data_IF_393502744094
#
_entry.id   IF_393502744094
#
_cell.length_a   1.000
_cell.length_b   1.000
_cell.length_c   1.000
_cell.angle_alpha   90.00
_cell.angle_beta   90.00
_cell.angle_gamma   90.00
#
_symmetry.space_group_name_H-M   'P 1'
#
loop_
_entity.id
_entity.type
_entity.pdbx_description
1 polymer ?
#
# COMPACT_ATOMS: atom_id res chain seq x y z
N UNK A 1 18.60 -17.40 -20.39
CA UNK A 1 17.80 -17.05 -19.25
C UNK A 1 16.40 -17.34 -19.27
N UNK A 2 15.78 -18.02 -19.04
CA UNK A 2 14.54 -18.56 -18.62
C UNK A 2 13.28 -17.22 -18.24
N UNK A 3 12.23 -17.67 -19.22
CA UNK A 3 11.73 -15.70 -18.41
C UNK A 3 11.16 -16.30 -17.00
N UNK A 4 11.05 -16.56 -16.48
CA UNK A 4 10.92 -17.03 -14.97
C UNK A 4 12.46 -17.03 -14.08
N UNK A 5 13.81 -17.10 -14.55
CA UNK A 5 14.41 -16.63 -13.93
C UNK A 5 14.80 -15.13 -14.23
N UNK A 6 14.48 -14.45 -15.40
CA UNK A 6 14.45 -12.87 -15.71
C UNK A 6 13.57 -12.47 -14.57
N UNK A 7 12.18 -12.80 -14.49
CA UNK A 7 11.60 -12.25 -13.72
C UNK A 7 12.02 -12.46 -12.26
N UNK A 8 12.48 -13.40 -11.96
CA UNK A 8 13.16 -13.66 -10.64
C UNK A 8 14.25 -12.73 -9.76
N UNK A 9 15.33 -12.41 -11.02
CA UNK A 9 16.60 -11.84 -11.38
C UNK A 9 15.82 -10.13 -10.74
N UNK A 10 14.86 -9.93 -11.72
CA UNK A 10 14.30 -8.32 -11.82
C UNK A 10 13.96 -8.02 -10.18
N UNK A 11 13.15 -8.78 -9.67
CA UNK A 11 12.40 -8.83 -8.20
C UNK A 11 13.72 -8.75 -7.16
N UNK A 12 14.74 -9.49 -7.64
CA UNK A 12 16.02 -9.46 -6.38
C UNK A 12 16.64 -8.31 -6.71
N UNK A 13 16.58 -7.81 -7.96
CA UNK A 13 17.24 -6.63 -8.31
C UNK A 13 16.84 -5.13 -8.31
N UNK A 14 15.59 -5.29 -7.71
CA UNK A 14 14.56 -4.19 -7.64
C UNK A 14 14.25 -4.10 -5.98
N UNK A 15 14.51 -5.51 -4.78
CA UNK A 15 14.48 -5.57 -3.86
C UNK A 15 15.73 -4.46 -3.12
N UNK A 16 16.74 -4.66 -3.90
CA UNK A 16 17.94 -4.00 -3.61
C UNK A 16 17.97 -2.73 -4.01
N UNK A 17 17.43 -2.33 -4.96
CA UNK A 17 16.86 -0.72 -4.88
C UNK A 17 15.70 -0.35 -4.37
N UNK A 18 15.16 -0.98 -3.15
CA UNK A 18 14.08 -0.31 -2.34
C UNK A 18 13.02 -0.97 -2.27
N UNK A 19 12.39 -1.55 -3.74
CA UNK A 19 11.33 -2.07 -4.27
C UNK A 19 10.26 -2.97 -3.93
N UNK A 20 10.16 -3.82 -4.47
CA UNK A 20 9.82 -5.55 -4.16
C UNK A 20 8.48 -5.28 -3.91
N UNK A 21 7.45 -5.02 -4.56
CA UNK A 21 6.26 -5.07 -4.85
C UNK A 21 5.51 -4.35 -6.07
N UNK A 22 5.41 -4.92 -7.01
CA UNK A 22 5.32 -4.44 -8.41
C UNK A 22 3.81 -4.97 -9.36
N UNK A 23 3.51 -3.25 -10.05
CA UNK A 23 2.44 -4.19 -10.77
C UNK A 23 2.40 -5.08 -11.63
N UNK A 24 1.95 -5.54 -12.50
CA UNK A 24 1.27 -6.22 -13.94
C UNK A 24 2.31 -5.23 -14.87
N UNK A 25 2.09 -4.11 -14.91
CA UNK A 25 2.30 -2.88 -16.01
C UNK A 25 3.92 -2.53 -15.80
N UNK A 26 4.20 -2.50 -14.33
CA UNK A 26 5.68 -2.13 -14.10
C UNK A 26 6.40 -3.82 -14.36
N UNK A 27 5.93 -4.54 -13.86
CA UNK A 27 6.77 -6.04 -14.10
C UNK A 27 6.52 -6.18 -15.85
N UNK A 28 5.81 -6.03 -16.64
CA UNK A 28 5.98 -5.45 -18.43
C UNK A 28 6.97 -4.91 -18.58
N UNK A 29 6.87 -3.94 -18.35
CA UNK A 29 7.79 -2.48 -18.61
C UNK A 29 9.03 -2.95 -18.40
N UNK A 30 9.49 -3.67 -16.79
CA UNK A 30 11.05 -4.16 -16.48
C UNK A 30 11.13 -5.02 -17.20
N UNK A 31 10.75 -6.36 -17.91
CA UNK A 31 10.97 -7.07 -19.09
C UNK A 31 10.50 -7.17 -20.12
N UNK A 32 10.83 -6.02 -20.96
CA UNK A 32 10.58 -5.16 -21.84
C UNK A 32 9.73 -6.22 -22.72
N UNK A 33 8.31 -6.11 -22.25
CA UNK A 33 7.27 -6.93 -22.90
C UNK A 33 5.87 -6.56 -22.58
N UNK A 34 5.03 -6.43 -23.54
CA UNK A 34 4.05 -5.38 -23.59
C UNK A 34 3.30 -6.27 -22.54
N UNK A 35 1.92 -5.19 -22.02
CA UNK A 35 0.99 -5.79 -21.06
C UNK A 35 0.31 -6.53 -21.97
N UNK A 36 -0.08 -7.64 -22.06
CA UNK A 36 -0.72 -8.28 -22.35
C UNK A 36 -1.67 -9.36 -21.96
N UNK A 37 -2.76 -10.38 -22.43
CA UNK A 37 -3.80 -11.85 -21.98
C UNK A 37 -2.45 -12.96 -21.33
N UNK A 38 -1.53 -12.27 -22.56
CA UNK A 38 -0.56 -13.58 -22.64
C UNK A 38 0.49 -13.16 -21.26
N UNK A 39 1.08 -12.36 -21.11
CA UNK A 39 1.97 -11.75 -20.37
C UNK A 39 1.41 -11.88 -18.45
N UNK A 40 0.09 -11.59 -18.49
CA UNK A 40 -0.98 -11.69 -17.30
C UNK A 40 -0.83 -13.02 -17.26
N UNK A 41 -1.61 -14.49 -18.30
CA UNK A 41 -1.29 -15.36 -17.61
C UNK A 41 0.15 -16.04 -17.75
N UNK A 42 1.09 -15.46 -18.07
CA UNK A 42 2.54 -15.71 -17.56
C UNK A 42 2.91 -15.30 -15.88
N UNK A 43 2.73 -14.48 -15.60
CA UNK A 43 2.84 -14.28 -14.18
C UNK A 43 1.62 -14.79 -13.24
N UNK A 44 0.68 -14.97 -13.72
CA UNK A 44 -0.19 -16.11 -13.16
C UNK A 44 0.01 -17.64 -12.60
N UNK A 45 0.65 -18.13 -13.90
CA UNK A 45 1.30 -18.94 -14.19
C UNK A 45 2.73 -19.24 -13.03
N UNK A 46 3.21 -17.98 -12.84
CA UNK A 46 4.38 -18.08 -12.15
C UNK A 46 3.81 -18.08 -10.58
N UNK A 47 2.67 -17.23 -10.24
CA UNK A 47 2.01 -17.44 -8.65
C UNK A 47 1.39 -18.92 -8.58
N UNK A 48 0.73 -19.38 -9.45
CA UNK A 48 0.16 -20.91 -9.26
C UNK A 48 1.37 -21.86 -8.94
N UNK A 49 2.50 -21.56 -9.41
CA UNK A 49 3.86 -22.12 -8.95
C UNK A 49 4.61 -22.12 -8.00
N UNK A 50 4.12 -20.03 -7.03
CA UNK A 50 4.63 -20.41 -6.22
C UNK A 50 6.16 -19.61 -6.28
N UNK A 51 6.43 -18.83 -7.50
CA UNK A 51 7.70 -18.16 -7.80
C UNK A 51 7.51 -16.77 -7.20
N UNK A 52 6.34 -16.32 -7.72
CA UNK A 52 5.91 -15.18 -7.46
C UNK A 52 4.54 -15.21 -6.06
N UNK A 53 4.36 -14.09 -5.08
CA UNK A 53 2.85 -14.10 -4.84
C UNK A 53 1.96 -12.99 -5.56
N UNK A 54 0.60 -13.10 -5.28
CA UNK A 54 -0.23 -12.09 -5.89
C UNK A 54 -0.67 -11.30 -4.54
N UNK A 55 -0.06 -10.06 -4.07
CA UNK A 55 -0.11 -9.48 -2.99
C UNK A 55 -1.86 -9.23 -2.62
N UNK A 56 -2.29 -8.65 -3.85
CA UNK A 56 -3.36 -8.18 -4.32
C UNK A 56 -4.15 -8.18 -5.67
N UNK A 57 -5.30 -8.18 -6.40
CA UNK A 57 -5.14 -8.19 -7.62
C UNK A 57 -4.21 -7.17 -8.91
N UNK A 58 -3.22 -7.93 -9.63
CA UNK A 58 -2.60 -7.42 -10.24
C UNK A 58 -1.37 -6.47 -10.12
N UNK A 59 -1.04 -7.02 -8.65
CA UNK A 59 0.01 -6.73 -7.75
C UNK A 59 1.25 -7.81 -7.52
N UNK A 60 2.30 -7.88 -7.33
CA UNK A 60 2.99 -9.10 -7.25
C UNK A 60 4.63 -8.77 -6.51
N UNK A 61 5.07 -9.78 -5.67
CA UNK A 61 6.33 -9.68 -4.91
C UNK A 61 6.87 -11.68 -5.27
N UNK A 62 7.55 -11.11 -5.36
CA UNK A 62 8.90 -12.22 -5.09
C UNK A 62 8.81 -13.16 -3.70
N UNK A 63 8.49 -14.11 -3.87
CA UNK A 63 8.57 -15.40 -2.76
C UNK A 63 10.07 -15.70 -1.85
N UNK A 64 10.81 -15.89 -3.08
CA UNK A 64 12.36 -15.73 -2.45
C UNK A 64 13.01 -14.70 -1.87
N UNK A 65 12.60 -13.47 -2.41
CA UNK A 65 13.38 -12.15 -2.28
C UNK A 65 12.10 -11.31 -2.05
N UNK A 66 11.43 -11.73 -0.95
CA UNK A 66 10.50 -10.64 -0.80
C UNK A 66 10.57 -9.38 -0.42
N UNK A 67 9.35 -8.24 -0.52
CA UNK A 67 10.07 -6.95 -0.11
C UNK A 67 10.10 -7.28 1.37
N UNK A 68 11.03 -5.71 2.13
CA UNK A 68 10.65 -5.69 3.79
C UNK A 68 9.75 -5.79 4.57
N UNK A 69 9.13 -6.42 5.21
CA UNK A 69 8.06 -6.64 6.03
C UNK A 69 7.05 -5.27 6.33
N UNK A 70 8.12 -4.78 7.15
CA UNK A 70 7.62 -3.62 8.03
C UNK A 70 7.37 -2.44 6.62
N UNK A 71 7.79 -2.64 5.63
CA UNK A 71 7.17 -1.69 4.85
C UNK A 71 6.67 -1.83 4.00
N UNK A 72 6.46 -2.84 3.50
CA UNK A 72 6.02 -3.75 2.04
C UNK A 72 4.18 -3.80 2.48
N UNK A 73 3.45 -3.35 3.03
CA UNK A 73 2.12 -2.71 2.95
C UNK A 73 1.96 -1.57 2.64
N UNK A 74 2.59 -0.45 2.90
CA UNK A 74 3.25 1.31 2.52
C UNK A 74 3.43 1.37 0.99
N UNK A 75 4.05 0.26 0.76
CA UNK A 75 4.44 -0.34 -0.63
C UNK A 75 3.28 -0.44 -1.65
N UNK A 76 2.17 -1.44 -1.02
CA UNK A 76 1.09 -1.77 -2.07
C UNK A 76 0.10 -0.51 -1.61
N UNK A 77 -0.16 0.13 -0.82
CA UNK A 77 -0.78 1.63 -0.66
C UNK A 77 -0.13 2.21 -1.96
N UNK A 78 0.98 2.16 -2.22
CA UNK A 78 1.57 3.27 -3.51
C UNK A 78 1.08 2.74 -4.68
N UNK A 79 1.12 1.50 -4.84
CA UNK A 79 0.86 0.87 -5.96
C UNK A 79 -1.00 0.72 -6.09
N UNK A 80 -1.98 0.62 -5.12
CA UNK A 80 -3.03 0.58 -5.58
C UNK A 80 -3.57 2.05 -5.76
N UNK A 81 -3.19 3.12 -5.15
CA UNK A 81 -3.57 3.84 -5.52
C UNK A 81 -2.64 5.38 -6.36
N UNK A 82 -1.88 4.80 -6.54
CA UNK A 82 -0.58 5.64 -6.47
C UNK A 82 -0.93 7.51 -7.47
N UNK A 83 -1.88 7.08 -8.21
CA UNK A 83 -2.05 8.42 -9.47
C UNK A 83 -3.43 9.23 -8.35
N UNK A 84 -3.41 9.27 -7.14
CA UNK A 84 -4.34 10.44 -6.55
C UNK A 84 -3.38 10.48 -4.87
N UNK A 85 -3.93 11.57 -4.28
CA UNK A 85 -3.58 11.77 -2.90
C UNK A 85 -4.08 10.87 -1.89
N UNK A 86 -2.94 10.02 -1.02
CA UNK A 86 -3.42 9.40 -0.43
C UNK A 86 -2.34 9.52 0.64
N UNK A 87 -3.00 9.59 2.18
CA UNK A 87 -2.47 9.62 3.38
C UNK A 87 -2.99 8.68 4.51
N UNK A 88 -1.76 7.99 5.22
CA UNK A 88 -2.35 7.27 6.94
C UNK A 88 -2.71 8.55 7.89
N UNK A 89 -4.32 8.23 8.25
CA UNK A 89 -5.11 8.40 9.05
C UNK A 89 -5.58 8.26 9.87
N UNK A 90 -6.59 8.64 10.58
CA UNK A 90 -7.75 7.84 11.36
C UNK A 90 -6.46 7.07 12.72
N UNK A 91 -7.75 5.53 12.81
CA UNK A 91 -6.77 5.19 13.98
C UNK A 91 -5.97 4.62 13.94
N UNK A 92 -5.15 4.08 12.74
CA UNK A 92 -3.37 4.00 12.42
C UNK A 92 -2.59 5.03 12.40
N UNK A 93 -2.81 6.59 12.30
CA UNK A 93 -2.15 7.44 12.83
C UNK A 93 -1.96 7.61 14.07
N UNK A 94 -3.53 7.91 15.04
CA UNK A 94 -3.45 7.72 16.12
C UNK A 94 -2.55 6.74 17.22
N UNK A 95 -2.54 5.72 16.69
CA UNK A 95 -1.92 4.59 17.11
C UNK A 95 -0.71 5.20 17.00
N UNK A 96 0.08 5.55 16.18
CA UNK A 96 1.27 5.56 15.63
C UNK A 96 1.98 7.09 16.50
N UNK A 97 1.26 7.82 16.67
CA UNK A 97 1.74 8.87 17.68
C UNK A 97 1.13 8.77 19.10
N UNK A 98 0.76 7.53 19.60
CA UNK A 98 0.47 6.90 20.89
C UNK A 98 -0.82 7.84 21.26
N UNK A 99 -1.68 7.88 20.53
CA UNK A 99 -2.94 9.07 21.33
C UNK A 99 -3.91 7.78 21.63
N UNK A 100 -3.59 6.96 20.98
CA UNK A 100 -4.68 5.52 21.04
C UNK A 100 -3.71 4.20 21.80
N UNK A 101 -4.07 3.58 22.38
CA UNK A 101 -3.42 2.27 23.11
C UNK A 101 -3.33 1.08 21.88
N UNK A 102 -4.59 1.28 21.79
CA UNK A 102 -5.36 -0.06 20.81
C UNK A 102 -5.16 0.22 19.31
N UNK A 103 -3.97 -1.10 18.49
CA UNK A 103 -4.29 -1.42 17.28
C UNK A 103 -5.54 -1.98 16.72
N UNK A 104 -5.81 -1.63 15.53
CA UNK A 104 -7.15 -2.71 15.03
C UNK A 104 -5.61 -3.53 14.10
N UNK A 105 -5.18 -4.53 14.88
CA UNK A 105 -4.24 -5.49 14.60
C UNK A 105 -4.60 -5.99 13.05
N UNK A 106 -3.35 -5.63 12.28
CA UNK A 106 -3.14 -5.99 10.96
C UNK A 106 -4.27 -5.25 9.99
N UNK A 107 -4.55 -3.81 10.23
CA UNK A 107 -5.27 -3.25 9.35
C UNK A 107 -4.10 -1.94 9.51
N UNK A 108 -4.28 -1.46 8.35
CA UNK A 108 -4.02 -0.27 7.92
C UNK A 108 -5.15 1.43 7.55
N UNK A 109 -5.45 2.24 8.19
CA UNK A 109 -6.19 3.06 7.38
C UNK A 109 -5.75 4.16 6.54
N UNK A 110 -6.02 4.71 5.62
CA UNK A 110 -5.62 5.60 4.68
C UNK A 110 -7.07 5.98 4.09
N UNK A 111 -6.86 7.51 3.99
CA UNK A 111 -7.37 8.47 3.54
C UNK A 111 -7.32 8.84 2.24
N UNK A 112 -8.03 8.69 1.33
CA UNK A 112 -7.60 8.82 -0.22
C UNK A 112 -8.70 9.98 -1.18
N UNK A 113 -8.50 10.54 -2.15
CA UNK A 113 -8.83 10.89 -2.94
C UNK A 113 -9.49 10.03 -4.37
N UNK A 114 -9.27 8.97 -3.88
CA UNK A 114 -9.91 7.68 -4.55
C UNK A 114 -11.05 7.22 -4.53
N UNK A 115 -10.90 6.34 -4.77
CA UNK A 115 -12.66 5.50 -4.63
C UNK A 115 -12.20 4.68 -3.08
N UNK A 116 -12.66 4.46 -1.97
CA UNK A 116 -13.04 3.42 -0.66
C UNK A 116 -12.99 2.56 -1.54
N UNK A 117 -11.95 1.55 -0.90
CA UNK A 117 -12.05 0.09 -0.76
C UNK A 117 -11.28 -0.66 0.30
N UNK A 118 -11.58 -1.83 0.65
CA UNK A 118 -10.65 -2.64 1.39
C UNK A 118 -9.83 -3.82 0.37
N UNK A 119 -8.89 -4.02 1.31
CA UNK A 119 -8.05 -4.58 0.23
C UNK A 119 -6.94 -5.48 1.17
N UNK A 120 -7.41 -6.96 1.55
CA UNK A 120 -7.12 -8.05 2.17
C UNK A 120 -5.01 -8.60 1.54
N UNK A 121 -4.42 -8.11 1.94
CA UNK A 121 -2.91 -8.96 1.81
C UNK A 121 -2.52 -9.30 2.77
N UNK A 122 -0.98 -10.17 2.32
CA UNK A 122 -0.53 -11.09 3.51
C UNK A 122 0.60 -10.47 4.32
N UNK A 123 -0.06 -8.79 4.25
CA UNK A 123 0.73 -7.87 5.16
C UNK A 123 -0.33 -7.31 5.99
N UNK A 124 -1.65 -7.37 6.02
CA UNK A 124 -2.64 -7.35 6.70
C UNK A 124 -3.65 -6.52 5.81
N UNK A 125 -4.27 -5.84 6.33
CA UNK A 125 -5.58 -5.16 5.79
C UNK A 125 -5.59 -3.89 4.70
N UNK A 126 -5.49 -3.08 3.99
CA UNK A 126 -5.63 -1.65 3.50
C UNK A 126 -6.99 -1.16 3.30
N UNK A 127 -7.37 -0.69 4.38
CA UNK A 127 -8.75 0.03 4.07
C UNK A 127 -8.17 1.82 3.72
N UNK A 128 -8.90 1.42 2.09
CA UNK A 128 -9.38 3.15 1.80
C UNK A 128 -10.18 3.73 1.68
N UNK A 129 -10.59 5.18 2.64
CA UNK A 129 -11.75 6.02 2.69
C UNK A 129 -11.44 6.93 1.62
N UNK A 130 -12.51 7.41 1.13
CA UNK A 130 -12.61 8.44 -0.01
C UNK A 130 -12.90 9.92 1.07
N UNK A 131 -12.26 11.14 1.09
CA UNK A 131 -12.68 11.73 1.70
C UNK A 131 -12.89 13.40 0.39
N UNK A 132 -13.96 13.55 1.13
CA UNK A 132 -14.85 14.93 0.21
C UNK A 132 -14.02 16.53 0.79
N UNK A 133 -13.20 16.48 1.74
CA UNK A 133 -12.04 17.62 1.96
C UNK A 133 -11.10 17.62 0.46
N UNK A 134 -11.14 18.81 0.40
CA UNK A 134 -10.17 19.61 -0.44
C UNK A 134 -9.07 19.51 -0.58
N UNK A 135 -7.77 19.54 -1.22
CA UNK A 135 -6.29 19.21 -1.03
C UNK A 135 -6.25 20.46 -0.66
N UNK A 136 -6.51 22.03 -0.48
CA UNK A 136 -6.53 23.01 0.13
C UNK A 136 -6.84 22.81 1.88
N UNK A 137 -7.51 22.17 2.21
CA UNK A 137 -8.16 21.96 3.39
C UNK A 137 -7.00 20.53 4.07
N UNK A 138 -6.68 19.71 2.94
CA UNK A 138 -5.56 18.38 4.09
C UNK A 138 -4.51 18.85 3.62
N UNK A 139 -3.46 19.37 2.56
CA UNK A 139 -2.37 19.19 2.77
C UNK A 139 -1.61 20.49 4.02
N UNK A 140 -2.09 21.54 4.54
CA UNK A 140 -1.72 21.94 5.78
C UNK A 140 -1.54 21.04 6.49
N UNK A 141 -1.81 19.86 6.60
CA UNK A 141 -2.04 19.26 8.09
C UNK A 141 -1.41 18.00 7.15
N UNK A 142 -0.62 17.65 6.45
CA UNK A 142 -0.08 16.11 6.11
C UNK A 142 1.59 16.39 6.81
N UNK A 143 2.42 15.65 6.68
CA UNK A 143 3.73 15.69 6.74
C UNK A 143 4.08 14.27 5.76
N UNK A 144 5.27 14.01 5.58
CA UNK A 144 6.17 13.23 4.78
C UNK A 144 6.81 12.49 5.56
N UNK A 145 6.38 11.32 5.91
CA UNK A 145 7.32 10.27 6.41
C UNK A 145 8.24 9.47 5.16
N UNK A 146 9.51 9.87 5.73
CA UNK A 146 9.91 9.07 5.11
C UNK A 146 10.58 7.34 5.03
N UNK A 147 10.11 6.82 6.36
CA UNK A 147 10.81 6.02 6.58
C UNK A 147 9.81 5.25 5.54
N UNK A 148 8.76 5.17 5.52
CA UNK A 148 7.41 4.88 4.54
C UNK A 148 7.43 5.08 3.54
N UNK A 149 7.93 6.11 2.87
CA UNK A 149 7.71 6.80 2.19
C UNK A 149 6.08 7.26 1.57
N UNK A 150 5.51 7.61 2.06
CA UNK A 150 4.06 7.73 2.41
C UNK A 150 3.97 9.15 3.44
N UNK A 151 2.67 9.89 2.94
CA UNK A 151 1.91 11.25 3.56
C UNK A 151 1.21 10.87 4.97
N UNK A 152 1.58 11.08 6.45
CA UNK A 152 0.48 10.88 7.18
C UNK A 152 -0.33 12.38 7.44
N UNK A 153 -1.23 12.06 8.29
CA UNK A 153 -2.02 13.33 9.08
C UNK A 153 -1.34 13.50 10.23
N UNK A 154 -1.28 14.78 10.12
CA UNK A 154 -1.15 15.38 11.79
C UNK A 154 -2.14 14.39 12.69
N UNK A 155 -1.41 14.90 14.24
CA UNK A 155 -2.96 14.13 15.30
C UNK A 155 -4.07 14.88 15.25
N UNK A 156 -4.51 16.33 14.61
CA UNK A 156 -5.56 16.94 14.89
C UNK A 156 -6.05 16.37 13.59
N UNK A 157 -5.54 16.64 11.98
CA UNK A 157 -6.17 16.06 11.42
C UNK A 157 -6.87 14.54 11.22
N UNK A 158 -6.37 13.62 12.13
CA UNK A 158 -6.65 12.22 11.86
C UNK A 158 -7.94 12.24 12.77
N UNK A 159 -8.20 12.75 13.96
CA UNK A 159 -8.80 13.09 14.69
C UNK A 159 -10.12 13.82 13.93
N UNK A 160 -9.84 14.61 13.20
CA UNK A 160 -11.07 15.64 12.18
C UNK A 160 -11.40 14.44 11.17
N UNK A 161 -10.44 13.33 10.64
CA UNK A 161 -11.10 12.61 9.66
C UNK A 161 -11.72 11.42 10.61
N UNK A 162 -11.42 10.98 11.70
CA UNK A 162 -12.56 10.26 12.55
C UNK A 162 -13.94 10.66 12.69
N UNK A 163 -13.82 11.53 13.05
CA UNK A 163 -15.19 12.48 13.43
C UNK A 163 -15.78 12.62 11.72
N UNK A 164 -15.20 12.94 10.97
CA UNK A 164 -16.07 13.00 9.26
C UNK A 164 -16.19 11.80 8.98
N UNK A 165 -15.85 10.59 9.25
CA UNK A 165 -16.07 9.26 8.76
C UNK A 165 -17.06 8.46 9.94
N UNK A 166 -17.76 9.17 10.89
CA UNK A 166 -18.74 8.46 12.01
C UNK A 166 -17.95 7.41 12.72
N UNK A 167 -16.26 7.96 12.81
CA UNK A 167 -15.84 6.05 13.48
C UNK A 167 -15.76 6.34 14.70
N UNK A 168 -15.66 5.72 15.94
CA UNK A 168 -15.78 5.50 17.64
C UNK A 168 -14.34 6.36 17.76
N UNK A 169 -14.93 8.17 18.37
CA UNK A 169 -14.05 8.79 18.81
C UNK A 169 -13.40 8.54 20.45
N UNK A 170 -14.19 7.73 20.95
CA UNK A 170 -14.04 7.66 22.87
C UNK A 170 -12.38 6.93 22.98
N UNK A 171 -11.85 6.53 21.90
CA UNK A 171 -10.57 5.98 21.83
C UNK A 171 -9.56 6.85 22.24
N UNK A 172 -10.20 8.28 22.13
CA UNK A 172 -9.03 9.41 22.32
C UNK A 172 -9.27 10.23 23.30
N UNK A 173 -10.09 9.89 23.89
CA UNK A 173 -10.15 10.76 25.40
C UNK A 173 -10.38 10.10 26.24
N UNK A 174 -9.63 9.13 26.46
CA UNK A 174 -8.97 8.49 27.33
C UNK A 174 -7.71 8.51 28.26
#
# INVERSE_FOLDING_TARGET
MLKQERLLALFSDAVKAGGGVHTSRELAFMMGEPLSPAFTKFLSDCARKGLIRRVVKGIFESTITPPEPTTAIYKIVNKLRGNVLNYISLESQLCHTGDISQVIMGRLTVMTKGRSGEFSTPYGIIEFTHTKKSIAQIMPNLYFDNEIGMFRATTSQAIADLKACNRNISMVES
#
